data_IF_831748941955
#
_entry.id   IF_831748941955
#
_cell.length_a   1.000
_cell.length_b   1.000
_cell.length_c   1.000
_cell.angle_alpha   90.00
_cell.angle_beta   90.00
_cell.angle_gamma   90.00
#
_symmetry.space_group_name_H-M   'P 1'
#
loop_
_entity.id
_entity.type
_entity.pdbx_description
1 polymer ?
#
# COMPACT_ATOMS: atom_id res chain seq x y z
N UNK A 1 3.31 -2.51 -3.52
CA UNK A 1 3.51 -1.62 -4.82
C UNK A 1 2.76 -0.55 -4.58
N UNK A 2 3.04 0.75 -5.43
CA UNK A 2 2.30 1.75 -5.24
C UNK A 2 1.27 1.84 -5.78
N UNK A 3 -0.15 2.62 -5.31
CA UNK A 3 -1.45 2.92 -6.29
C UNK A 3 -0.88 3.47 -7.98
N UNK A 4 -1.62 3.09 -8.27
CA UNK A 4 -1.53 3.28 -9.37
C UNK A 4 -2.56 4.92 -9.87
N UNK A 5 -1.63 5.86 -10.05
CA UNK A 5 -2.25 7.58 -10.48
C UNK A 5 -3.54 7.27 -11.03
N UNK A 6 -4.36 8.04 -11.44
CA UNK A 6 -5.64 8.13 -12.24
C UNK A 6 -5.39 8.89 -13.02
N UNK A 7 -5.51 8.52 -14.31
CA UNK A 7 -6.13 9.62 -15.28
C UNK A 7 -7.47 9.73 -16.01
N UNK A 8 -7.50 10.88 -16.33
CA UNK A 8 -8.96 11.24 -17.21
C UNK A 8 -8.96 11.65 -18.43
N UNK A 9 -9.44 10.62 -19.25
CA UNK A 9 -9.68 10.61 -21.38
C UNK A 9 -10.79 11.74 -21.00
N UNK A 10 -11.49 12.17 -20.29
CA UNK A 10 -12.88 12.95 -20.03
C UNK A 10 -11.98 14.22 -19.81
N UNK A 11 -11.02 14.59 -19.33
CA UNK A 11 -10.75 15.69 -18.68
C UNK A 11 -9.78 16.07 -20.20
N UNK A 12 -8.76 15.08 -20.60
CA UNK A 12 -7.75 15.67 -22.17
C UNK A 12 -8.68 15.74 -23.05
N UNK A 13 -10.14 15.32 -23.45
CA UNK A 13 -11.18 15.18 -24.35
C UNK A 13 -11.98 17.07 -24.32
N UNK A 14 -12.18 17.39 -23.25
CA UNK A 14 -12.52 18.54 -22.23
C UNK A 14 -11.80 19.80 -23.12
N UNK A 15 -10.33 19.45 -23.05
CA UNK A 15 -9.21 20.42 -23.11
C UNK A 15 -8.95 20.43 -24.67
N UNK A 16 -8.82 19.47 -25.52
CA UNK A 16 -9.05 19.75 -26.50
C UNK A 16 -10.06 20.29 -27.44
N UNK A 17 -11.33 20.35 -26.83
CA UNK A 17 -12.42 20.80 -27.00
C UNK A 17 -12.34 22.24 -26.85
N UNK A 18 -12.12 22.59 -25.60
CA UNK A 18 -12.15 23.93 -25.44
C UNK A 18 -10.98 24.52 -25.81
N UNK A 19 -9.59 24.19 -26.38
CA UNK A 19 -9.34 25.03 -27.17
C UNK A 19 -9.57 25.03 -28.77
N UNK A 20 -9.80 24.52 -29.62
CA UNK A 20 -10.80 24.32 -30.83
C UNK A 20 -11.77 25.22 -30.80
N UNK A 21 -12.55 25.12 -29.66
CA UNK A 21 -13.80 26.43 -29.33
C UNK A 21 -12.89 27.98 -29.56
N UNK A 22 -11.38 28.00 -28.33
CA UNK A 22 -11.35 29.27 -28.54
C UNK A 22 -10.81 29.77 -29.56
N UNK A 23 -10.03 28.70 -30.50
CA UNK A 23 -9.19 28.71 -31.96
C UNK A 23 -10.33 29.66 -32.89
N UNK A 24 -11.74 29.64 -32.50
CA UNK A 24 -12.88 30.07 -33.37
C UNK A 24 -13.57 31.30 -33.24
N UNK A 25 -13.02 31.56 -31.56
CA UNK A 25 -13.75 32.92 -31.64
C UNK A 25 -13.28 32.76 -30.03
N UNK A 26 -13.01 34.26 -29.69
CA UNK A 26 -12.15 34.35 -28.49
C UNK A 26 -13.08 34.62 -26.83
N UNK A 27 -14.98 34.73 -27.49
CA UNK A 27 -15.85 34.44 -26.78
C UNK A 27 -17.14 34.14 -26.93
N UNK A 28 -18.04 33.05 -26.34
CA UNK A 28 -18.74 32.55 -27.07
C UNK A 28 -19.96 31.96 -25.41
N UNK A 29 -21.05 33.16 -25.89
CA UNK A 29 -21.72 32.21 -25.04
C UNK A 29 -23.36 32.21 -26.13
N UNK A 30 -23.72 30.79 -25.37
CA UNK A 30 -24.87 29.92 -26.07
C UNK A 30 -26.25 30.08 -25.62
N UNK A 31 -26.07 31.53 -24.47
CA UNK A 31 -26.80 31.30 -23.34
C UNK A 31 -27.21 30.50 -22.38
N UNK A 32 -28.02 30.39 -21.04
CA UNK A 32 -28.44 29.25 -20.11
C UNK A 32 -27.48 29.20 -19.61
N UNK A 33 -26.56 30.44 -19.47
CA UNK A 33 -24.73 29.91 -19.02
C UNK A 33 -23.81 28.79 -19.09
N UNK A 34 -24.04 28.53 -20.47
CA UNK A 34 -23.11 27.69 -21.38
C UNK A 34 -22.33 28.81 -22.04
N UNK A 35 -21.17 29.40 -21.11
CA UNK A 35 -20.08 30.10 -21.81
C UNK A 35 -18.85 29.71 -21.92
N UNK A 36 -18.07 30.14 -22.55
CA UNK A 36 -16.59 29.66 -22.57
C UNK A 36 -16.35 30.07 -21.50
N UNK A 37 -15.99 30.67 -20.60
CA UNK A 37 -15.60 30.95 -19.17
C UNK A 37 -16.09 29.74 -18.44
N UNK A 38 -17.44 29.67 -18.18
CA UNK A 38 -17.97 28.46 -17.30
C UNK A 38 -17.96 27.20 -17.96
N UNK A 39 -17.50 26.88 -18.71
CA UNK A 39 -16.71 25.61 -19.51
C UNK A 39 -15.55 25.40 -18.98
N UNK A 40 -14.40 26.30 -18.73
CA UNK A 40 -13.23 26.69 -18.59
C UNK A 40 -12.94 26.22 -17.15
N UNK A 41 -13.97 27.08 -16.35
CA UNK A 41 -14.15 26.72 -14.94
C UNK A 41 -14.59 25.64 -14.22
N UNK A 42 -15.41 24.81 -15.02
CA UNK A 42 -15.61 23.56 -15.20
C UNK A 42 -14.32 22.45 -14.96
N UNK A 43 -13.73 22.78 -16.38
CA UNK A 43 -12.44 21.84 -16.57
C UNK A 43 -11.35 22.05 -15.54
N UNK A 44 -11.32 23.31 -14.81
CA UNK A 44 -10.49 23.67 -14.00
C UNK A 44 -10.61 22.97 -12.87
N UNK A 45 -11.90 22.77 -11.91
CA UNK A 45 -12.57 22.23 -11.29
C UNK A 45 -12.61 20.76 -11.27
N UNK A 46 -12.69 20.48 -12.34
CA UNK A 46 -12.31 18.90 -12.32
C UNK A 46 -11.01 18.53 -12.28
N UNK A 47 -9.88 18.88 -12.73
CA UNK A 47 -8.67 19.12 -12.97
C UNK A 47 -8.08 19.16 -11.05
N UNK A 48 -8.71 20.15 -10.70
CA UNK A 48 -8.17 19.96 -9.05
C UNK A 48 -8.34 18.86 -8.57
N UNK A 49 -9.69 18.31 -8.71
CA UNK A 49 -9.85 17.15 -7.81
C UNK A 49 -9.47 15.81 -8.51
N UNK A 50 -8.79 15.76 -9.59
CA UNK A 50 -8.04 14.58 -10.12
C UNK A 50 -7.14 14.56 -9.37
N UNK A 51 -6.46 16.12 -9.45
CA UNK A 51 -5.12 15.88 -8.62
C UNK A 51 -5.62 15.96 -6.94
N UNK A 52 -6.32 16.37 -6.25
CA UNK A 52 -6.57 16.14 -5.42
C UNK A 52 -6.63 14.23 -5.00
N UNK A 53 -7.37 13.60 -5.10
CA UNK A 53 -7.22 12.50 -5.13
C UNK A 53 -6.28 11.93 -6.11
N UNK A 54 -5.70 11.97 -6.12
CA UNK A 54 -3.88 11.16 -6.76
C UNK A 54 -2.84 11.81 -5.95
N UNK A 55 -3.54 12.73 -4.95
CA UNK A 55 -2.49 12.94 -4.05
C UNK A 55 -2.59 12.34 -2.74
N UNK A 56 -4.09 12.18 -2.56
CA UNK A 56 -4.95 11.52 -1.20
C UNK A 56 -4.11 9.94 -1.65
N UNK A 57 -4.03 9.57 -2.64
CA UNK A 57 -3.87 8.14 -2.75
C UNK A 57 -2.08 8.10 -2.54
N UNK A 58 -1.10 8.91 -2.87
CA UNK A 58 0.02 9.09 -2.20
C UNK A 58 0.55 9.02 -0.88
N UNK A 59 -0.45 9.75 -0.56
CA UNK A 59 -0.74 10.10 1.60
C UNK A 59 -1.20 8.32 1.63
N UNK A 60 -1.93 7.99 1.20
CA UNK A 60 -2.54 6.33 1.76
C UNK A 60 -2.01 5.48 1.33
N UNK A 61 -0.59 5.16 0.31
CA UNK A 61 0.59 4.79 0.26
C UNK A 61 1.27 5.17 0.95
N UNK A 62 1.77 6.04 1.89
CA UNK A 62 3.01 6.56 2.86
C UNK A 62 2.52 5.69 3.80
N UNK A 63 0.93 6.37 4.38
CA UNK A 63 0.72 5.44 5.30
C UNK A 63 1.15 4.13 5.56
N UNK A 64 0.61 3.42 4.53
CA UNK A 64 0.67 2.27 4.48
C UNK A 64 1.98 1.25 4.82
N UNK A 65 3.04 2.41 4.31
CA UNK A 65 4.72 1.65 4.79
C UNK A 65 4.74 2.05 5.87
N UNK A 66 4.50 3.37 6.34
CA UNK A 66 4.73 3.61 8.03
C UNK A 66 3.59 2.06 8.76
N UNK A 67 2.88 1.80 8.27
CA UNK A 67 2.03 1.03 9.18
C UNK A 67 2.83 -0.44 9.39
N UNK A 68 3.76 -0.76 7.89
CA UNK A 68 4.71 -2.05 7.61
C UNK A 68 5.32 -1.85 8.39
N UNK A 69 6.19 -0.43 8.44
CA UNK A 69 7.63 -0.52 9.36
C UNK A 69 7.17 -0.49 10.84
N UNK A 70 5.77 0.19 11.10
CA UNK A 70 5.44 -0.59 12.56
C UNK A 70 5.36 -1.95 13.37
N UNK A 71 4.65 -2.38 12.19
CA UNK A 71 4.17 -3.78 12.10
C UNK A 71 5.59 -5.16 12.29
N UNK A 72 6.54 -4.56 11.60
CA UNK A 72 7.83 -5.09 11.55
C UNK A 72 8.38 -4.71 12.52
N UNK A 73 8.72 -3.61 12.97
CA UNK A 73 9.13 -3.62 14.79
C UNK A 73 8.67 -3.70 15.94
N UNK A 74 7.12 -4.01 16.03
CA UNK A 74 6.46 -4.87 16.71
C UNK A 74 6.57 -6.68 16.50
N UNK A 75 6.92 -6.76 15.88
CA UNK A 75 7.52 -8.22 15.04
C UNK A 75 8.73 -8.47 16.10
N UNK A 76 10.00 -7.67 15.69
CA UNK A 76 11.11 -7.80 16.23
C UNK A 76 11.15 -7.53 17.88
N UNK A 77 10.30 -6.55 18.26
CA UNK A 77 10.08 -6.19 20.12
C UNK A 77 9.15 -7.64 20.54
N UNK A 78 8.58 -8.18 20.28
CA UNK A 78 7.60 -9.27 20.42
C UNK A 78 8.71 -10.75 20.56
N UNK A 79 9.47 -11.12 19.61
CA UNK A 79 10.68 -12.11 19.04
C UNK A 79 11.60 -11.77 20.27
N UNK A 80 12.07 -10.31 20.87
CA UNK A 80 12.81 -10.19 21.97
C UNK A 80 11.98 -10.47 23.32
N UNK A 81 11.07 -10.07 23.14
CA UNK A 81 10.18 -10.41 24.42
C UNK A 81 10.45 -11.73 24.65
N UNK A 82 9.97 -12.58 23.82
CA UNK A 82 9.75 -14.04 24.11
C UNK A 82 11.36 -14.41 24.43
N UNK A 83 12.39 -13.97 23.77
CA UNK A 83 13.38 -14.53 24.20
C UNK A 83 13.81 -14.31 25.13
N UNK A 84 13.33 -13.09 25.95
CA UNK A 84 13.74 -12.63 27.03
C UNK A 84 13.12 -13.79 28.14
N UNK A 85 11.62 -14.20 27.97
CA UNK A 85 11.21 -15.33 29.00
C UNK A 85 12.01 -16.11 28.51
N UNK A 86 12.39 -16.96 27.38
CA UNK A 86 13.35 -18.11 27.61
C UNK A 86 14.82 -17.84 28.37
N UNK A 87 15.37 -16.79 28.50
CA UNK A 87 16.59 -16.25 29.23
C UNK A 87 16.19 -16.46 30.99
N UNK A 88 15.04 -16.12 31.36
CA UNK A 88 14.84 -15.76 32.66
C UNK A 88 14.34 -17.01 33.27
N UNK A 89 13.25 -17.75 32.33
CA UNK A 89 12.82 -18.77 32.99
C UNK A 89 13.05 -20.08 32.48
N UNK A 90 14.06 -20.21 31.34
CA UNK A 90 14.53 -21.54 30.52
C UNK A 90 13.38 -21.78 29.16
N UNK A 91 14.10 -22.14 28.15
CA UNK A 91 13.42 -22.52 26.82
C UNK A 91 12.62 -23.97 27.11
N UNK A 92 12.43 -24.40 28.02
CA UNK A 92 12.01 -25.46 28.44
C UNK A 92 10.50 -26.02 29.43
N UNK A 93 10.51 -24.07 29.77
CA UNK A 93 9.73 -24.27 30.87
C UNK A 93 8.60 -23.46 30.21
N UNK A 94 7.52 -24.01 31.30
CA UNK A 94 5.84 -24.03 31.33
C UNK A 94 5.36 -22.48 30.89
N UNK A 95 6.06 -21.42 31.54
CA UNK A 95 6.01 -20.09 31.32
C UNK A 95 6.47 -19.70 30.00
N UNK A 96 7.19 -20.15 29.72
CA UNK A 96 7.66 -20.03 27.87
C UNK A 96 6.49 -20.15 26.87
N UNK A 97 6.32 -21.51 27.41
CA UNK A 97 4.98 -21.70 26.56
C UNK A 97 3.78 -21.28 26.77
N UNK A 98 3.57 -20.58 28.07
CA UNK A 98 2.72 -19.92 28.24
C UNK A 98 2.19 -18.40 27.26
N UNK A 99 3.71 -17.81 26.89
CA UNK A 99 4.34 -17.03 26.77
C UNK A 99 4.28 -16.96 24.89
N UNK A 100 3.47 -17.82 24.47
CA UNK A 100 3.34 -18.52 23.02
C UNK A 100 4.81 -19.11 22.34
N UNK A 101 5.63 -19.33 23.25
CA UNK A 101 6.88 -20.04 22.75
C UNK A 101 6.54 -21.65 22.30
N UNK A 102 7.46 -22.19 21.73
CA UNK A 102 7.15 -23.93 21.77
C UNK A 102 8.51 -24.23 22.68
N UNK A 103 8.46 -25.54 23.60
CA UNK A 103 9.39 -25.94 24.46
C UNK A 103 10.62 -26.56 23.35
N UNK A 104 11.80 -26.43 23.76
CA UNK A 104 13.00 -26.96 23.21
C UNK A 104 12.63 -28.54 23.13
N UNK A 105 11.90 -29.13 24.02
CA UNK A 105 11.86 -30.32 24.23
C UNK A 105 10.52 -31.14 23.28
N UNK A 106 9.60 -30.04 22.66
CA UNK A 106 8.69 -30.62 21.65
C UNK A 106 9.12 -30.05 20.49
N UNK A 107 10.34 -29.41 20.04
CA UNK A 107 10.91 -29.29 19.06
C UNK A 107 11.22 -30.40 18.10
N UNK A 108 10.77 -30.67 17.23
CA UNK A 108 10.43 -31.91 16.20
C UNK A 108 12.17 -31.78 15.47
N UNK A 109 13.37 -32.32 15.63
CA UNK A 109 14.51 -32.42 14.90
C UNK A 109 14.07 -33.44 13.65
N UNK A 110 13.91 -32.40 12.81
CA UNK A 110 14.05 -33.04 11.46
C UNK A 110 15.37 -33.82 11.37
N UNK A 111 14.87 -35.21 11.14
CA UNK A 111 16.41 -36.20 11.23
C UNK A 111 16.39 -35.92 9.36
N UNK A 112 17.73 -35.31 9.65
CA UNK A 112 18.27 -35.53 7.57
C UNK A 112 18.52 -37.18 7.59
N UNK A 113 17.45 -37.92 6.71
CA UNK A 113 17.90 -38.72 6.10
C UNK A 113 19.28 -39.22 5.49
N UNK A 114 20.24 -39.75 6.02
CA UNK A 114 21.15 -39.88 5.13
C UNK A 114 21.12 -40.54 4.17
N UNK A 115 20.97 -40.29 2.72
CA UNK A 115 20.91 -41.09 1.59
C UNK A 115 22.38 -41.84 1.69
N UNK A 116 22.19 -43.42 2.50
CA UNK A 116 23.38 -43.92 2.39
C UNK A 116 22.69 -45.73 1.80
N UNK A 117 21.51 -45.59 2.02
CA UNK A 117 21.11 -46.99 1.71
C UNK A 117 20.49 -47.18 0.49
N UNK A 118 20.80 -46.43 -0.49
CA UNK A 118 20.78 -46.99 -1.75
C UNK A 118 21.71 -47.57 -2.78
N UNK A 119 22.40 -48.01 -2.07
CA UNK A 119 23.33 -49.48 -3.06
C UNK A 119 23.93 -49.95 -1.86
N UNK A 120 22.69 -51.29 -2.33
CA UNK A 120 23.01 -52.60 -2.35
C UNK A 120 22.06 -53.28 -2.66
N UNK A 121 23.12 -54.01 -3.48
CA UNK A 121 22.58 -55.29 -4.82
C UNK A 121 21.15 -55.90 -5.42
#
# INVERSE_FOLDING_TARGET
>A
MSRRKRSSTVLEKAERRIAGMQSVADDIDFGSGLTLATYEARIQAAREKLQAYNRILSMVDGAYNDLIAAEKELMDFSERMLSGFGVRYGKDSSEYEMAGGQRKSEYRKRTHRSTDDANVA
#
